data_IF_324217430357
#
_entry.id   IF_324217430357
#
_cell.length_a   1.000
_cell.length_b   1.000
_cell.length_c   1.000
_cell.angle_alpha   90.00
_cell.angle_beta   90.00
_cell.angle_gamma   90.00
#
_symmetry.space_group_name_H-M   'P 1'
#
loop_
_entity.id
_entity.type
_entity.pdbx_description
1 polymer ?
#
# COMPACT_ATOMS: atom_id res chain seq x y z
N UNK A 1 -9.89 -3.73 -5.31
CA UNK A 1 -8.61 -3.28 -6.17
C UNK A 1 -7.65 -2.95 -4.55
N UNK A 2 -6.55 -3.24 -4.97
CA UNK A 2 -5.73 -2.45 -3.77
C UNK A 2 -5.34 -1.01 -4.54
N UNK A 3 -5.38 0.01 -3.23
CA UNK A 3 -5.38 1.48 -3.04
C UNK A 3 -4.57 1.65 -1.74
N UNK A 4 -3.18 2.40 -2.29
CA UNK A 4 -2.16 2.87 -1.41
C UNK A 4 -2.31 3.89 -1.30
N UNK A 5 -2.02 5.14 -0.33
CA UNK A 5 -2.50 5.95 -0.48
C UNK A 5 -1.15 6.87 0.77
N UNK A 6 -1.06 8.20 0.05
CA UNK A 6 0.40 9.06 1.49
C UNK A 6 -0.36 9.71 2.00
N UNK A 7 0.25 11.14 2.58
CA UNK A 7 -0.27 11.88 3.58
C UNK A 7 -0.66 12.52 2.91
N UNK A 8 0.04 12.83 1.85
CA UNK A 8 -0.48 14.74 0.85
C UNK A 8 -2.10 14.33 0.23
N UNK A 9 -2.28 13.34 -0.18
CA UNK A 9 -3.84 12.98 -0.89
C UNK A 9 -4.81 12.93 0.35
N UNK A 10 -4.63 12.20 1.56
CA UNK A 10 -5.25 12.23 2.45
C UNK A 10 -5.77 13.61 3.53
N UNK A 11 -4.72 14.15 3.64
CA UNK A 11 -4.45 15.77 4.73
C UNK A 11 -5.49 16.68 3.42
N UNK A 12 -5.27 16.54 2.51
CA UNK A 12 -5.52 17.75 1.64
C UNK A 12 -7.23 17.54 1.44
N UNK A 13 -7.49 16.43 0.68
CA UNK A 13 -8.78 15.77 0.96
C UNK A 13 -9.75 16.12 2.20
N UNK A 14 -9.33 15.72 3.51
CA UNK A 14 -9.87 16.34 4.68
C UNK A 14 -10.05 17.16 5.19
N UNK A 15 -8.64 18.48 4.83
CA UNK A 15 -9.03 19.74 4.84
C UNK A 15 -10.15 20.49 4.29
N UNK A 16 -10.65 19.84 2.94
CA UNK A 16 -11.32 20.52 2.04
C UNK A 16 -13.00 19.91 2.10
N UNK A 17 -13.06 18.87 3.48
CA UNK A 17 -14.37 18.38 3.61
C UNK A 17 -14.81 17.49 2.47
N UNK A 18 -14.24 16.23 1.86
CA UNK A 18 -14.10 16.06 1.07
C UNK A 18 -13.16 14.13 1.02
N UNK A 19 -12.63 14.03 1.99
CA UNK A 19 -12.23 12.86 2.50
C UNK A 19 -12.95 11.30 2.00
N UNK A 20 -14.44 11.85 2.26
CA UNK A 20 -15.86 10.42 2.40
C UNK A 20 -15.43 10.27 0.67
N UNK A 21 -15.21 11.20 -0.58
CA UNK A 21 -15.33 10.87 -1.43
C UNK A 21 -13.97 8.88 -1.72
N UNK A 22 -13.27 9.20 -0.99
CA UNK A 22 -12.36 8.13 -0.84
C UNK A 22 -13.05 7.06 -0.37
N UNK A 23 -13.62 7.05 0.44
CA UNK A 23 -14.27 5.50 1.35
C UNK A 23 -15.54 5.24 0.45
N UNK A 24 -16.09 6.16 -0.18
CA UNK A 24 -17.50 5.76 -1.20
C UNK A 24 -16.68 5.20 -2.47
N UNK A 25 -15.55 5.06 -3.12
CA UNK A 25 -15.02 4.90 -4.07
C UNK A 25 -14.34 3.70 -3.88
N UNK A 26 -13.72 3.24 -2.88
CA UNK A 26 -12.87 2.19 -2.81
C UNK A 26 -12.84 1.83 -1.64
N UNK A 27 -13.83 2.11 -0.33
CA UNK A 27 -14.22 1.18 0.66
C UNK A 27 -12.94 0.99 1.62
N UNK A 28 -11.89 0.73 1.71
CA UNK A 28 -10.48 0.49 2.09
C UNK A 28 -9.61 0.77 1.34
N UNK A 29 -8.53 1.61 2.11
CA UNK A 29 -7.49 2.31 1.56
C UNK A 29 -6.28 2.08 2.70
N UNK A 30 -5.10 1.59 1.86
CA UNK A 30 -4.01 0.78 3.13
C UNK A 30 -3.04 2.24 2.87
N UNK A 31 -2.30 2.43 4.23
CA UNK A 31 -1.30 3.86 4.36
C UNK A 31 -0.41 2.83 4.53
N UNK A 32 1.11 3.80 4.12
CA UNK A 32 2.01 3.27 4.93
C UNK A 32 2.32 3.83 6.57
N UNK A 33 3.14 3.07 6.72
CA UNK A 33 3.37 3.31 8.96
C UNK A 33 3.70 4.87 8.93
N UNK A 34 4.76 5.01 7.84
CA UNK A 34 5.44 6.21 7.54
C UNK A 34 4.09 7.46 7.81
N UNK A 35 3.15 7.17 6.41
CA UNK A 35 1.92 7.87 6.21
C UNK A 35 1.25 8.07 7.70
N UNK A 36 1.18 7.47 8.26
CA UNK A 36 0.40 6.89 9.49
C UNK A 36 0.69 8.08 10.70
N UNK A 37 2.51 7.75 10.96
CA UNK A 37 3.32 8.97 11.67
C UNK A 37 3.08 10.01 10.97
N UNK A 38 3.18 10.28 10.13
CA UNK A 38 2.95 11.82 9.32
C UNK A 38 1.67 12.39 9.74
N UNK A 39 0.13 11.56 9.67
CA UNK A 39 -0.76 12.39 9.88
C UNK A 39 -0.84 12.35 11.57
N UNK A 40 -0.93 11.39 12.33
CA UNK A 40 -0.69 11.84 13.67
C UNK A 40 0.20 13.18 14.16
N UNK A 41 1.62 13.22 13.23
CA UNK A 41 2.14 14.42 14.17
C UNK A 41 1.67 15.94 13.41
N UNK A 42 0.67 15.67 12.35
CA UNK A 42 0.23 16.82 11.78
C UNK A 42 -1.06 18.06 13.05
N UNK A 43 0.25 18.92 12.79
CA UNK A 43 -0.49 20.43 13.59
C UNK A 43 -2.36 20.56 13.62
N UNK A 44 -2.52 20.08 12.23
CA UNK A 44 -4.34 20.57 12.21
C UNK A 44 -4.84 19.56 12.26
N UNK A 45 -5.87 19.85 13.75
CA UNK A 45 -6.42 18.45 14.36
C UNK A 45 -7.39 17.58 13.58
N UNK A 46 -7.69 17.90 11.60
CA UNK A 46 -8.58 17.09 11.09
C UNK A 46 -7.71 16.07 10.30
N UNK A 47 -6.21 16.31 10.32
CA UNK A 47 -5.39 15.21 10.13
C UNK A 47 -5.42 13.91 10.75
N UNK A 48 -4.87 14.60 12.45
CA UNK A 48 -4.94 13.07 13.20
C UNK A 48 -6.61 12.28 12.96
N UNK A 49 -7.22 13.06 13.26
CA UNK A 49 -8.82 11.91 13.07
C UNK A 49 -9.12 11.46 11.58
N UNK A 50 -8.19 11.47 10.75
CA UNK A 50 -8.20 11.08 9.56
C UNK A 50 -7.91 9.03 10.26
N UNK A 51 -6.77 8.84 11.25
CA UNK A 51 -6.75 7.83 11.59
C UNK A 51 -7.89 7.02 12.22
N UNK A 52 -8.95 7.35 12.24
CA UNK A 52 -9.73 6.81 13.16
C UNK A 52 -10.90 6.33 12.48
N UNK A 53 -11.06 6.73 11.33
CA UNK A 53 -11.80 5.89 10.20
C UNK A 53 -11.49 4.40 9.51
N UNK A 54 -12.69 3.71 10.23
CA UNK A 54 -12.19 2.13 10.35
C UNK A 54 -12.16 1.78 8.81
N UNK A 55 -12.31 2.28 7.75
CA UNK A 55 -11.60 2.02 6.32
C UNK A 55 -10.12 2.48 6.16
N UNK A 56 -9.33 3.28 6.79
CA UNK A 56 -7.93 3.72 6.76
C UNK A 56 -7.00 2.41 7.40
N UNK A 57 -6.16 1.83 6.90
CA UNK A 57 -5.72 0.68 7.35
C UNK A 57 -3.92 1.22 7.31
N UNK A 58 -3.59 1.10 8.33
CA UNK A 58 -2.03 1.10 8.19
C UNK A 58 -1.43 -0.25 8.23
N UNK A 59 -0.30 -0.42 7.54
CA UNK A 59 0.56 -1.30 7.22
C UNK A 59 2.06 -1.19 7.03
N UNK A 60 2.84 -1.61 7.51
CA UNK A 60 4.42 -1.85 7.18
C UNK A 60 4.52 -2.56 6.15
N UNK A 61 5.83 -1.73 5.43
CA UNK A 61 6.48 -2.48 4.51
C UNK A 61 7.41 -3.48 4.99
N UNK A 62 7.24 -4.88 4.00
CA UNK A 62 8.06 -5.53 4.46
C UNK A 62 9.52 -5.71 4.56
N UNK A 63 9.97 -4.98 2.97
CA UNK A 63 10.93 -4.39 2.38
C UNK A 63 11.37 -2.97 2.32
N UNK A 64 12.36 -2.27 2.80
CA UNK A 64 12.37 -0.56 2.70
C UNK A 64 12.97 -0.53 1.60
N UNK A 65 14.03 -1.64 0.85
CA UNK A 65 15.13 -1.09 0.06
C UNK A 65 14.60 -0.18 -1.13
N UNK A 66 13.53 -0.52 -1.56
CA UNK A 66 12.94 0.47 -2.88
C UNK A 66 12.10 1.78 -2.30
N UNK A 67 11.77 1.62 -0.94
CA UNK A 67 11.29 2.96 -0.66
C UNK A 67 12.66 4.09 0.02
N UNK A 68 13.97 2.93 0.06
CA UNK A 68 15.32 3.91 0.61
C UNK A 68 15.32 4.53 -1.27
N UNK A 69 15.54 3.80 -1.99
CA UNK A 69 16.08 3.91 -3.31
C UNK A 69 15.50 5.01 -4.33
N UNK A 70 13.99 4.97 -4.23
CA UNK A 70 12.85 5.91 -4.16
C UNK A 70 13.36 7.69 -3.74
N UNK A 71 13.63 7.60 -2.35
CA UNK A 71 14.06 8.57 -1.71
C UNK A 71 14.99 9.02 -1.99
N UNK A 72 16.46 8.48 -2.15
CA UNK A 72 17.55 8.81 -2.57
C UNK A 72 17.80 9.00 -4.37
N UNK A 73 17.02 8.35 -4.74
CA UNK A 73 17.38 8.75 -6.17
C UNK A 73 16.69 9.77 -7.16
N UNK A 74 15.16 9.42 -6.42
CA UNK A 74 14.03 9.95 -7.40
C UNK A 74 13.49 11.01 -6.20
N UNK A 75 14.00 11.30 -5.28
CA UNK A 75 13.91 12.70 -4.58
C UNK A 75 12.85 12.57 -4.11
N UNK A 76 11.63 11.75 -3.90
CA UNK A 76 10.98 11.75 -3.56
C UNK A 76 10.15 11.30 -1.67
N UNK A 77 9.44 12.18 -1.30
CA UNK A 77 9.52 12.15 0.55
C UNK A 77 9.37 10.11 0.75
N UNK A 78 9.54 10.83 1.72
CA UNK A 78 9.35 9.63 2.38
C UNK A 78 7.81 8.77 2.65
N UNK A 79 6.81 9.73 2.51
CA UNK A 79 5.09 8.97 2.58
C UNK A 79 5.01 9.11 1.03
N UNK A 80 5.75 9.48 0.19
CA UNK A 80 5.26 8.95 -1.32
C UNK A 80 5.97 7.78 -1.50
N UNK A 81 7.00 7.62 -1.29
CA UNK A 81 8.34 6.51 -1.19
C UNK A 81 7.48 5.20 -0.83
N UNK A 82 7.09 5.47 0.58
CA UNK A 82 6.48 4.47 1.06
C UNK A 82 5.11 4.20 0.64
N UNK A 83 4.58 4.40 0.04
CA UNK A 83 3.16 4.55 -0.31
C UNK A 83 3.06 3.84 -1.74
N UNK A 84 4.28 3.93 -2.97
CA UNK A 84 4.63 3.22 -4.01
C UNK A 84 5.65 2.00 -3.84
N UNK A 85 5.90 1.77 -2.80
CA UNK A 85 6.94 0.26 -2.25
C UNK A 85 5.65 -0.61 -2.00
N UNK A 86 5.04 -0.03 -1.01
CA UNK A 86 4.08 -0.73 -0.49
C UNK A 86 2.52 -1.37 -1.39
N UNK A 87 2.59 -0.29 -2.28
CA UNK A 87 1.21 -0.60 -3.43
C UNK A 87 2.13 -1.83 -4.05
N UNK A 88 3.48 -1.89 -4.34
CA UNK A 88 4.11 -2.86 -5.46
C UNK A 88 4.32 -3.99 -4.30
N UNK A 89 4.32 -4.13 -3.41
CA UNK A 89 4.58 -5.27 -1.84
C UNK A 89 3.44 -5.89 -2.29
N UNK A 90 2.19 -4.97 -2.04
CA UNK A 90 0.78 -5.99 -2.32
C UNK A 90 0.50 -6.23 -3.56
N UNK A 91 0.81 -5.89 -4.45
CA UNK A 91 0.53 -6.52 -5.75
C UNK A 91 1.29 -7.60 -5.79
N UNK A 92 2.48 -7.73 -6.14
CA UNK A 92 3.40 -8.81 -5.92
C UNK A 92 2.45 -10.15 -4.99
N UNK A 93 2.53 -9.87 -4.01
CA UNK A 93 1.80 -10.62 -2.82
C UNK A 93 -0.08 -11.36 -3.27
N UNK A 94 -0.40 -10.24 -4.17
CA UNK A 94 -1.86 -10.82 -4.84
C UNK A 94 -1.99 -11.61 -5.78
N UNK A 95 -0.44 -11.26 -6.54
CA UNK A 95 -0.21 -12.17 -7.88
C UNK A 95 0.37 -13.68 -7.44
N UNK A 96 0.68 -13.59 -6.48
CA UNK A 96 0.60 -15.12 -5.64
C UNK A 96 -0.34 -16.18 -5.98
N UNK A 97 -0.94 -15.57 -5.20
CA UNK A 97 -2.48 -16.31 -5.02
C UNK A 97 -3.33 -16.66 -6.73
N UNK A 98 -2.72 -15.93 -7.58
CA UNK A 98 -3.73 -16.32 -8.85
C UNK A 98 -2.90 -16.73 -9.58
N UNK A 99 -1.76 -18.04 -9.02
CA UNK A 99 -1.10 -18.97 -10.07
C UNK A 99 -1.83 -20.14 -9.36
N UNK A 100 -2.22 -20.83 -10.65
CA UNK A 100 -2.44 -22.53 -10.05
C UNK A 100 -1.53 -23.17 -9.78
N UNK A 101 -1.97 -23.89 -8.70
CA UNK A 101 -0.59 -24.71 -8.41
C UNK A 101 0.10 -25.34 -9.57
N UNK A 102 1.35 -25.36 -9.66
CA UNK A 102 2.19 -26.10 -10.91
C UNK A 102 2.06 -28.00 -10.59
N UNK A 103 1.29 -28.27 -11.77
CA UNK A 103 0.35 -29.49 -11.62
C UNK A 103 1.97 -30.31 -11.82
N UNK A 104 2.32 -30.93 -11.20
CA UNK A 104 3.36 -31.80 -11.16
C UNK A 104 3.56 -32.77 -12.74
N UNK A 105 3.64 -32.79 -13.63
CA UNK A 105 3.79 -33.44 -14.52
C UNK A 105 4.30 -35.00 -14.28
N UNK A 106 3.23 -35.57 -14.00
CA UNK A 106 3.76 -37.30 -13.89
C UNK A 106 4.74 -37.82 -15.05
N UNK A 107 6.05 -37.86 -14.02
CA UNK A 107 6.85 -38.70 -14.71
C UNK A 107 6.70 -39.63 -15.55
N UNK A 108 6.70 -39.57 -16.82
CA UNK A 108 6.56 -40.80 -17.68
C UNK A 108 7.97 -41.42 -17.89
N UNK A 109 8.19 -41.94 -17.22
CA UNK A 109 9.42 -43.21 -17.45
C UNK A 109 9.01 -44.34 -18.50
N UNK A 110 9.49 -43.66 -19.54
CA UNK A 110 9.30 -44.35 -20.73
C UNK A 110 10.25 -45.97 -20.31
N UNK A 111 9.63 -46.75 -20.47
CA UNK A 111 9.88 -48.34 -20.60
C UNK A 111 10.42 -48.75 -21.35
N UNK A 112 11.67 -48.69 -21.77
CA UNK A 112 12.08 -48.94 -23.52
C UNK A 112 11.81 -50.91 -23.07
N UNK A 113 11.08 -51.26 -24.73
CA UNK A 113 11.41 -52.12 -24.92
C UNK A 113 11.40 -52.32 -26.63
#
# INVERSE_FOLDING_TARGET
MIVVSDTSALANLAIVDHLWLLESIYQTIIIPDVVARELAAASNPIIPAILQAGWIQPQPLTNSELANQLQQERGLDAGEANAIALALELQADAAKYQRPPLQQKPDVRHHKT
#
